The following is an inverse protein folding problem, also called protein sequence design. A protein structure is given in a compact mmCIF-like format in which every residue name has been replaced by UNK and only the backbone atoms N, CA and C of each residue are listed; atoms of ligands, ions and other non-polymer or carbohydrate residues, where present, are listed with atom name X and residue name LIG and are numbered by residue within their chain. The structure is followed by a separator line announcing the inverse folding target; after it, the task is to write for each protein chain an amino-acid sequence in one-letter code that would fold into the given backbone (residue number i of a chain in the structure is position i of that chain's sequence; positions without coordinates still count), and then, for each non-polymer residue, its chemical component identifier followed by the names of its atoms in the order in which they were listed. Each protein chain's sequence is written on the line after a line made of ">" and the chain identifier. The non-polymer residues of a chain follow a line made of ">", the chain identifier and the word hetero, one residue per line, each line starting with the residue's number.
data_IF_641280645545
#
_entry.id   IF_641280645545
#
_cell.length_a   1.000
_cell.length_b   1.000
_cell.length_c   1.000
_cell.angle_alpha   90.00
_cell.angle_beta   90.00
_cell.angle_gamma   90.00
#
_symmetry.space_group_name_H-M   'P 1'
#
loop_
_entity.id
_entity.type
_entity.pdbx_description
1 polymer ?
#
# COMPACT_ATOMS: atom_id res chain seq x y z
N UNK A 1 16.03 3.07 6.22
CA UNK A 1 16.92 2.59 5.87
C UNK A 1 16.26 0.75 5.66
N UNK A 2 14.24 1.05 5.79
CA UNK A 2 13.66 -0.27 6.18
C UNK A 2 13.52 -1.36 4.50
N UNK A 3 13.62 -1.03 3.43
CA UNK A 3 14.01 -1.06 2.09
C UNK A 3 14.99 -2.19 2.39
N UNK A 4 16.12 -1.54 2.51
CA UNK A 4 17.54 -2.44 2.54
C UNK A 4 17.27 -3.84 3.59
N UNK A 5 16.82 -3.39 5.00
CA UNK A 5 16.26 -5.12 5.59
C UNK A 5 16.04 -5.71 4.54
N UNK A 6 14.90 -5.46 4.10
CA UNK A 6 13.70 -6.47 2.97
C UNK A 6 14.46 -7.06 1.95
N UNK A 7 15.30 -6.07 1.28
CA UNK A 7 16.12 -6.37 0.45
C UNK A 7 16.94 -7.60 0.34
N UNK A 8 18.11 -7.49 1.88
CA UNK A 8 19.25 -8.56 2.39
C UNK A 8 18.38 -9.95 3.04
N UNK A 9 16.91 -9.65 3.67
CA UNK A 9 16.20 -10.98 4.29
C UNK A 9 15.97 -11.72 3.11
N UNK A 10 15.17 -10.84 2.04
CA UNK A 10 14.33 -11.91 0.71
C UNK A 10 16.25 -12.38 -0.43
N UNK A 11 16.80 -11.74 -0.35
CA UNK A 11 18.09 -12.32 -0.57
C UNK A 11 18.70 -13.32 0.01
N UNK A 12 18.93 -13.31 1.12
CA UNK A 12 19.20 -14.49 2.25
C UNK A 12 18.69 -15.51 2.06
N UNK A 13 17.37 -15.48 2.09
CA UNK A 13 16.38 -16.78 1.65
C UNK A 13 16.51 -17.37 0.43
N UNK A 14 16.65 -16.70 -0.21
CA UNK A 14 16.94 -17.22 -1.82
C UNK A 14 18.11 -17.65 -2.08
N UNK A 15 19.29 -17.21 -1.66
CA UNK A 15 20.44 -18.00 -1.72
C UNK A 15 20.38 -18.93 -0.61
N UNK A 16 19.47 -19.11 0.32
CA UNK A 16 19.73 -20.19 1.06
C UNK A 16 18.71 -21.68 0.63
N UNK A 17 17.72 -20.88 -0.60
CA UNK A 17 16.86 -21.74 -0.99
C UNK A 17 17.87 -22.53 -1.65
N UNK A 18 17.95 -21.56 -2.75
CA UNK A 18 19.00 -22.19 -3.77
C UNK A 18 20.16 -23.43 -3.25
N UNK A 19 20.96 -22.79 -2.36
CA UNK A 19 21.50 -23.62 -1.94
C UNK A 19 21.23 -24.84 -1.79
N UNK A 20 19.97 -25.03 -1.14
CA UNK A 20 19.82 -26.55 -0.93
C UNK A 20 18.72 -26.99 -1.90
N UNK A 21 18.43 -26.48 -2.89
CA UNK A 21 17.95 -26.70 -3.56
C UNK A 21 19.02 -27.82 -4.63
N UNK A 22 20.63 -26.95 -4.67
CA UNK A 22 21.50 -27.77 -5.73
C UNK A 22 22.19 -28.65 -4.99
N UNK A 23 22.25 -28.86 -3.38
CA UNK A 23 22.83 -29.58 -2.59
C UNK A 23 22.03 -30.69 -2.36
N UNK A 24 20.78 -30.55 -2.32
CA UNK A 24 19.90 -32.12 -2.43
C UNK A 24 19.58 -32.51 -3.67
N UNK A 25 19.57 -32.03 -5.09
CA UNK A 25 19.22 -32.29 -5.78
C UNK A 25 17.55 -33.20 -5.80
N UNK A 26 17.54 -33.73 -7.25
CA UNK A 26 16.36 -34.63 -7.47
C UNK A 26 14.99 -33.92 -7.36
N UNK A 27 14.34 -34.10 -6.47
CA UNK A 27 12.99 -33.21 -6.43
C UNK A 27 13.45 -31.76 -5.74
N UNK A 28 14.35 -31.79 -5.30
CA UNK A 28 14.41 -30.29 -4.74
C UNK A 28 14.84 -29.02 -5.51
N UNK A 29 15.16 -29.89 -7.02
CA UNK A 29 15.39 -28.47 -7.67
C UNK A 29 13.66 -27.61 -8.25
N UNK A 30 13.03 -27.91 -7.49
CA UNK A 30 11.40 -27.57 -7.03
C UNK A 30 11.73 -26.10 -6.65
N UNK A 31 12.59 -26.13 -5.57
CA UNK A 31 13.18 -24.94 -4.64
C UNK A 31 13.23 -24.18 -5.38
N UNK A 32 13.76 -24.21 -6.92
CA UNK A 32 14.53 -22.97 -7.54
C UNK A 32 13.59 -21.99 -7.89
N UNK A 33 12.06 -22.61 -7.36
CA UNK A 33 11.19 -21.39 -8.05
C UNK A 33 10.88 -20.75 -6.93
N UNK A 34 11.02 -20.67 -5.43
CA UNK A 34 10.92 -20.40 -4.29
C UNK A 34 12.02 -19.47 -4.44
N UNK A 35 13.42 -19.62 -4.86
CA UNK A 35 14.81 -19.19 -5.21
C UNK A 35 14.16 -17.59 -6.17
N UNK A 36 13.76 -18.29 -6.89
CA UNK A 36 14.06 -17.16 -7.72
C UNK A 36 12.76 -15.97 -7.33
N UNK A 37 11.43 -16.51 -7.00
CA UNK A 37 10.45 -15.86 -6.60
C UNK A 37 11.04 -14.90 -5.36
N UNK A 38 11.69 -14.98 -4.46
CA UNK A 38 12.61 -14.20 -3.18
C UNK A 38 13.41 -13.66 -4.20
N UNK A 39 14.42 -13.68 -5.10
CA UNK A 39 15.27 -12.92 -5.54
C UNK A 39 14.48 -12.03 -6.14
N UNK A 40 13.63 -12.17 -7.06
CA UNK A 40 12.64 -11.06 -7.56
C UNK A 40 11.76 -10.12 -6.46
N UNK A 41 11.89 -10.58 -5.16
CA UNK A 41 11.38 -9.25 -4.45
C UNK A 41 12.32 -8.69 -3.31
N UNK A 42 13.91 -9.78 -3.64
CA UNK A 42 14.86 -8.76 -2.98
C UNK A 42 15.05 -7.58 -4.25
N UNK A 43 15.21 -7.84 -5.17
CA UNK A 43 15.38 -6.82 -6.36
C UNK A 43 14.60 -5.81 -6.55
N UNK A 44 12.98 -6.16 -6.49
CA UNK A 44 12.03 -5.20 -6.22
C UNK A 44 12.30 -4.12 -4.90
N UNK A 45 12.57 -4.12 -3.45
CA UNK A 45 13.54 -3.76 -2.42
C UNK A 45 14.53 -2.96 -2.66
N UNK A 46 15.01 -3.59 -3.52
CA UNK A 46 16.80 -3.12 -3.73
C UNK A 46 16.72 -1.74 -4.89
N UNK A 47 15.73 -2.16 -5.74
CA UNK A 47 15.45 -0.49 -6.65
C UNK A 47 14.28 -0.82 -7.53
N UNK A 48 14.14 -2.14 -7.86
CA UNK A 48 13.15 -2.42 -9.00
C UNK A 48 11.77 -1.60 -8.99
N UNK A 49 11.65 -1.54 -7.53
CA UNK A 49 10.27 -0.70 -7.04
C UNK A 49 8.81 -2.05 -6.98
N UNK A 50 7.92 -1.35 -7.03
CA UNK A 50 6.54 -1.85 -7.25
C UNK A 50 6.45 -2.50 -8.09
N UNK A 51 6.79 -2.39 -9.36
CA UNK A 51 6.35 -2.38 -10.62
C UNK A 51 7.01 -3.93 -10.67
N UNK A 52 8.02 -4.48 -10.10
CA UNK A 52 8.17 -5.82 -9.97
C UNK A 52 7.20 -7.00 -9.66
N UNK A 53 6.40 -6.47 -8.74
CA UNK A 53 4.96 -7.27 -8.93
C UNK A 53 3.87 -7.19 -9.96
N UNK A 54 3.86 -6.91 -10.85
CA UNK A 54 3.67 -6.44 -12.06
C UNK A 54 1.80 -6.14 -11.82
N UNK A 55 1.65 -4.91 -10.64
CA UNK A 55 -0.11 -5.03 -10.58
C UNK A 55 -0.45 -4.00 -11.53
N UNK A 56 -1.38 -4.15 -11.93
CA UNK A 56 -2.64 -3.39 -13.22
C UNK A 56 -3.07 -2.31 -12.55
N UNK A 57 -3.25 -1.39 -13.29
CA UNK A 57 -4.31 0.13 -13.21
C UNK A 57 -5.65 -0.87 -12.76
N UNK A 58 -6.26 -2.18 -12.99
CA UNK A 58 -7.08 -2.46 -12.64
C UNK A 58 -7.37 -3.12 -11.82
N UNK A 59 -6.24 -3.01 -11.11
CA UNK A 59 -6.46 -3.82 -9.81
C UNK A 59 -5.87 -5.57 -10.20
N UNK A 60 -5.70 -5.76 -11.21
CA UNK A 60 -5.15 -7.54 -11.36
C UNK A 60 -3.98 -7.23 -11.24
N UNK A 61 -3.29 -8.43 -11.28
CA UNK A 61 -1.96 -8.68 -11.44
C UNK A 61 -1.34 -9.35 -12.88
N UNK A 62 -0.09 -9.30 -13.31
CA UNK A 62 0.47 -9.71 -14.62
C UNK A 62 0.58 -11.17 -14.50
N UNK A 63 0.15 -12.00 -15.28
CA UNK A 63 0.19 -14.03 -15.24
C UNK A 63 1.48 -13.93 -15.11
N UNK A 64 2.35 -13.38 -15.45
CA UNK A 64 3.61 -13.75 -15.39
C UNK A 64 4.50 -13.33 -14.23
N UNK A 65 3.79 -12.46 -13.68
CA UNK A 65 4.30 -11.80 -12.25
C UNK A 65 3.79 -12.89 -11.31
N UNK A 66 2.41 -13.32 -11.19
CA UNK A 66 1.76 -14.02 -10.69
C UNK A 66 2.77 -15.62 -10.48
N UNK A 67 2.75 -16.34 -11.50
CA UNK A 67 3.78 -17.39 -11.67
C UNK A 67 4.81 -17.11 -10.82
N UNK A 68 5.96 -15.89 -11.27
CA UNK A 68 7.19 -16.03 -11.00
C UNK A 68 7.13 -15.94 -9.14
N UNK A 69 6.04 -14.81 -8.57
CA UNK A 69 5.58 -14.25 -7.14
C UNK A 69 5.24 -15.74 -6.75
N UNK A 70 4.45 -16.71 -7.20
CA UNK A 70 3.48 -17.48 -6.34
C UNK A 70 4.11 -17.82 -4.90
N UNK A 71 5.38 -18.56 -4.86
CA UNK A 71 5.84 -18.80 -3.47
C UNK A 71 6.04 -17.58 -3.01
N UNK A 72 6.49 -16.03 -2.97
CA UNK A 72 6.06 -15.35 -1.99
C UNK A 72 4.81 -14.94 -2.13
N UNK A 73 4.11 -14.56 -2.78
CA UNK A 73 2.60 -14.31 -3.02
C UNK A 73 1.85 -15.33 -2.30
N UNK A 74 1.96 -16.61 -2.35
CA UNK A 74 1.21 -17.43 -1.10
C UNK A 74 1.45 -17.41 0.18
N UNK A 75 2.72 -17.10 0.52
CA UNK A 75 3.17 -16.60 1.88
C UNK A 75 2.63 -15.70 2.46
N UNK A 76 2.50 -14.59 1.47
CA UNK A 76 1.59 -13.42 1.77
C UNK A 76 0.42 -13.00 2.16
N UNK A 77 0.11 -13.93 1.00
CA UNK A 77 -1.94 -13.82 1.58
C UNK A 77 -2.03 -14.86 2.48
N UNK A 78 -1.67 -16.24 2.60
CA UNK A 78 -1.77 -16.53 3.74
C UNK A 78 -1.53 -16.02 5.20
N UNK A 79 -0.51 -15.46 5.31
CA UNK A 79 0.00 -14.75 6.56
C UNK A 79 -1.05 -13.39 6.63
N UNK A 80 -1.55 -12.66 5.33
CA UNK A 80 -2.95 -11.94 5.87
C UNK A 80 -4.05 -12.31 6.02
N UNK A 81 -4.45 -13.16 5.54
CA UNK A 81 -5.79 -14.32 6.11
C UNK A 81 -5.21 -14.88 7.66
N UNK A 82 -4.13 -15.03 8.12
CA UNK A 82 -4.02 -15.26 9.44
C UNK A 82 -4.32 -14.08 10.39
N UNK A 83 -3.58 -13.02 10.10
CA UNK A 83 -3.79 -12.02 10.75
C UNK A 83 -5.08 -11.13 10.73
N UNK A 84 -5.59 -11.48 9.81
CA UNK A 84 -7.22 -10.78 9.42
C UNK A 84 -8.02 -11.63 9.95
N UNK A 85 -8.06 -13.36 10.31
CA UNK A 85 -8.76 -14.00 11.35
C UNK A 85 -7.94 -13.79 12.80
N UNK A 86 -6.79 -13.46 13.08
CA UNK A 86 -6.52 -13.40 14.41
C UNK A 86 -7.11 -11.82 14.96
N UNK A 87 -6.83 -10.57 14.02
CA UNK A 87 -7.17 -9.64 14.30
C UNK A 87 -8.58 -9.16 14.52
N UNK A 88 -8.29 -8.39 16.00
CA UNK A 88 -9.72 -7.88 15.94
C UNK A 88 -9.79 -6.52 15.91
N UNK A 89 -9.74 -5.96 15.19
CA UNK A 89 -9.49 -4.98 14.06
C UNK A 89 -10.66 -4.63 13.51
N UNK A 90 -11.72 -3.59 13.16
CA UNK A 90 -12.53 -3.30 12.45
C UNK A 90 -11.99 -3.60 10.85
N UNK A 91 -12.69 -4.13 9.76
CA UNK A 91 -12.42 -4.07 8.67
C UNK A 91 -12.24 -2.60 7.62
N UNK A 92 -12.53 -1.63 7.64
CA UNK A 92 -12.71 -0.02 7.94
C UNK A 92 -13.28 0.61 9.08
N UNK A 93 -12.77 2.04 8.69
CA UNK A 93 -12.79 2.61 9.98
C UNK A 93 -13.03 4.27 8.86
N UNK A 94 -14.37 4.98 9.29
CA UNK A 94 -14.67 6.62 8.53
C UNK A 94 -13.59 7.63 9.60
N UNK A 95 -12.52 8.04 8.93
CA UNK A 95 -11.68 9.06 9.22
C UNK A 95 -12.65 10.69 9.60
N UNK A 96 -12.88 11.09 8.95
CA UNK A 96 -13.97 12.30 8.20
C UNK A 96 -15.12 11.92 7.35
N UNK A 97 -15.81 12.61 7.49
CA UNK A 97 -17.32 12.33 6.70
C UNK A 97 -16.74 12.00 5.04
N UNK A 98 -16.71 10.86 4.76
CA UNK A 98 -16.90 10.56 3.08
C UNK A 98 -15.36 10.23 3.02
N UNK A 99 -14.76 9.59 4.09
CA UNK A 99 -13.51 9.15 3.94
C UNK A 99 -13.21 8.21 5.03
N UNK A 100 -13.17 6.78 4.74
CA UNK A 100 -13.20 5.52 4.98
C UNK A 100 -11.53 5.09 4.58
N UNK A 101 -10.73 4.26 5.66
CA UNK A 101 -9.38 3.52 5.56
C UNK A 101 -9.45 2.35 6.08
N UNK A 102 -8.90 1.27 5.46
CA UNK A 102 -8.74 0.28 6.60
C UNK A 102 -7.48 -0.83 5.64
N UNK A 103 -7.75 -2.11 6.08
CA UNK A 103 -6.75 -3.14 5.27
C UNK A 103 -7.41 -3.50 4.29
N UNK A 104 -7.02 -4.45 3.81
CA UNK A 104 -7.48 -4.70 2.06
C UNK A 104 -8.85 -5.75 2.86
N UNK A 105 -10.11 -5.53 1.67
CA UNK A 105 -10.97 -6.13 1.87
C UNK A 105 -11.78 -7.75 1.19
N UNK A 106 -12.35 -8.60 1.35
CA UNK A 106 -12.79 -9.36 1.02
C UNK A 106 -13.77 -9.15 0.18
N UNK A 107 -14.39 -9.71 -1.24
CA UNK A 107 -15.43 -9.92 -1.32
C UNK A 107 -16.71 -9.60 -0.53
N UNK A 108 -17.32 -8.47 -0.96
CA UNK A 108 -18.75 -8.72 -0.42
C UNK A 108 -18.60 -7.96 0.85
N UNK A 109 -17.46 -7.42 1.03
CA UNK A 109 -16.79 -6.87 2.72
C UNK A 109 -17.34 -4.71 1.74
N UNK A 110 -17.27 -4.67 0.79
CA UNK A 110 -17.10 -3.19 0.96
C UNK A 110 -18.60 -2.47 0.83
N UNK A 111 -18.29 -1.56 1.90
CA UNK A 111 -19.58 -0.55 2.22
C UNK A 111 -20.06 -0.29 1.15
N UNK A 112 -21.48 -0.14 1.43
CA UNK A 112 -22.70 0.21 0.41
C UNK A 112 -22.15 2.22 0.47
N UNK A 113 -22.63 2.57 -0.60
CA UNK A 113 -21.98 4.06 -0.59
C UNK A 113 -20.54 4.22 -1.25
N UNK A 114 -20.03 3.31 -1.21
CA UNK A 114 -18.46 3.81 -1.89
C UNK A 114 -18.25 3.80 -3.01
N UNK A 115 -17.98 4.80 -3.43
CA UNK A 115 -17.94 5.36 -4.57
C UNK A 115 -16.55 5.31 -5.66
N UNK A 116 -15.38 5.68 -4.59
CA UNK A 116 -13.93 5.88 -5.02
C UNK A 116 -13.54 4.76 -4.10
N UNK A 117 -12.35 3.83 -4.55
CA UNK A 117 -11.84 2.73 -3.78
C UNK A 117 -9.97 3.34 -4.12
N UNK A 118 -8.73 3.52 -3.56
CA UNK A 118 -7.31 3.87 -3.44
C UNK A 118 -6.88 2.60 -3.16
N UNK A 119 -6.60 1.71 -3.90
CA UNK A 119 -5.62 0.23 -3.47
C UNK A 119 -4.06 0.55 -3.69
N UNK A 120 -3.60 0.39 -2.26
CA UNK A 120 -2.23 1.03 -2.39
C UNK A 120 -1.26 -0.07 -2.24
N UNK A 121 -1.92 -1.54 -2.26
CA UNK A 121 -0.61 -2.92 -2.28
C UNK A 121 -0.35 -3.14 -3.76
N UNK A 122 0.84 -3.71 -4.34
CA UNK A 122 1.74 -4.18 -4.65
C UNK A 122 1.45 -5.74 -5.09
N UNK A 123 0.85 -6.05 -3.78
CA UNK A 123 1.33 -7.73 -3.51
C UNK A 123 0.00 -8.56 -3.77
N UNK A 124 -1.27 -7.77 -4.23
CA UNK A 124 -2.54 -8.38 -3.83
C UNK A 124 -2.98 -8.01 -5.22
N UNK A 125 -4.12 -9.14 -5.54
CA UNK A 125 -5.47 -8.59 -6.68
C UNK A 125 -6.32 -8.41 -6.18
N UNK A 126 -7.00 -7.61 -6.48
CA UNK A 126 -8.04 -7.32 -5.93
C UNK A 126 -9.09 -7.91 -6.46
N UNK A 127 -10.35 -8.58 -5.56
CA UNK A 127 -11.98 -8.86 -5.70
C UNK A 127 -12.62 -7.95 -6.83
N UNK A 128 -13.44 -8.67 -7.59
CA UNK A 128 -13.93 -7.68 -8.59
C UNK A 128 -15.27 -7.34 -7.89
N UNK A 129 -15.91 -7.28 -7.07
CA UNK A 129 -16.63 -6.40 -6.99
C UNK A 129 -16.20 -4.90 -6.11
N UNK A 130 -14.99 -4.83 -5.82
CA UNK A 130 -13.98 -4.21 -5.65
C UNK A 130 -13.77 -3.19 -6.41
N UNK A 131 -13.17 -3.60 -7.62
CA UNK A 131 -12.64 -3.34 -8.81
C UNK A 131 -13.74 -2.80 -9.51
N UNK A 132 -14.80 -3.10 -9.11
CA UNK A 132 -16.17 -2.25 -10.11
C UNK A 132 -16.66 -1.45 -9.17
N UNK A 133 -16.38 -0.84 -8.17
CA UNK A 133 -16.47 -0.13 -7.29
C UNK A 133 -16.46 1.15 -8.66
N UNK A 134 -17.27 2.34 -8.53
CA UNK A 134 -17.71 4.00 -9.44
C UNK A 134 -16.54 4.06 -9.47
N UNK A 135 -15.16 3.94 -9.07
CA UNK A 135 -13.82 4.52 -9.71
C UNK A 135 -13.03 3.55 -8.31
N UNK A 136 -12.01 3.08 -9.46
CA UNK A 136 -10.70 2.36 -8.78
C UNK A 136 -9.67 3.37 -9.45
N UNK A 137 -8.63 3.62 -8.19
CA UNK A 137 -7.56 3.75 -8.38
C UNK A 137 -6.47 2.77 -7.65
N UNK A 138 -5.46 2.37 -8.80
CA UNK A 138 -4.07 1.32 -8.11
C UNK A 138 -3.05 2.51 -7.88
N UNK A 139 -2.93 2.89 -6.73
CA UNK A 139 -1.16 3.42 -6.21
C UNK A 139 -0.39 2.44 -5.44
N UNK A 140 0.18 1.53 -6.24
CA UNK A 140 1.27 0.35 -6.08
C UNK A 140 2.01 0.86 -5.19
N UNK A 141 2.11 0.70 -3.53
CA UNK A 141 3.11 0.77 -2.66
C UNK A 141 3.81 -0.40 -1.92
N UNK A 142 5.27 -0.57 -2.78
CA UNK A 142 5.94 -1.99 -1.65
C UNK A 142 5.29 -1.75 -0.38
N UNK A 143 5.67 -2.85 0.83
CA UNK A 143 5.21 -2.80 2.29
C UNK A 143 6.28 -1.89 2.97
N UNK A 144 5.96 -0.92 3.83
CA UNK A 144 7.09 -0.48 4.32
C UNK A 144 7.73 0.31 4.17
N UNK A 145 7.11 1.24 2.44
CA UNK A 145 8.34 2.10 1.46
C UNK A 145 7.04 3.07 1.52
N UNK A 146 7.66 3.77 0.70
CA UNK A 146 6.83 4.96 0.19
C UNK A 146 7.04 5.40 -1.49
N UNK A 147 6.32 6.12 -1.89
CA UNK A 147 6.37 6.55 -3.17
C UNK A 147 6.99 8.23 -3.54
N UNK A 148 7.50 8.67 -4.63
CA UNK A 148 7.83 9.76 -4.48
C UNK A 148 6.87 10.93 -4.56
N UNK A 149 6.61 12.26 -4.07
CA UNK A 149 6.08 13.00 -3.86
C UNK A 149 5.15 13.40 -5.32
N UNK A 150 6.03 13.24 -6.49
CA UNK A 150 5.57 13.71 -7.69
C UNK A 150 4.86 13.18 -8.47
N UNK A 151 4.54 11.13 -7.51
CA UNK A 151 4.04 10.35 -8.18
C UNK A 151 2.57 10.34 -7.06
N UNK A 152 2.79 10.50 -5.83
CA UNK A 152 1.28 10.89 -5.01
C UNK A 152 0.51 12.40 -4.84
N UNK A 153 1.66 12.98 -5.08
CA UNK A 153 0.12 14.18 -4.59
C UNK A 153 -0.61 14.42 -6.28
N UNK A 154 -0.17 14.30 -7.94
CA UNK A 154 -1.25 14.92 -8.04
C UNK A 154 -2.27 13.51 -7.95
N UNK A 155 -1.98 12.60 -7.56
CA UNK A 155 -3.69 11.45 -7.00
C UNK A 155 -4.15 12.00 -6.39
N UNK A 156 -3.81 11.95 -5.11
CA UNK A 156 -4.47 12.95 -3.66
C UNK A 156 -4.73 14.16 -4.57
N UNK A 157 -4.61 15.25 -5.04
CA UNK A 157 -5.11 16.47 -5.42
C UNK A 157 -6.52 15.93 -6.33
N UNK A 158 -6.16 15.12 -6.93
CA UNK A 158 -7.72 14.81 -7.94
C UNK A 158 -8.72 13.78 -7.10
N UNK A 159 -8.18 13.00 -5.88
CA UNK A 159 -9.18 11.95 -4.89
C UNK A 159 -9.55 12.97 -4.10
N UNK A 160 -8.77 14.68 -3.88
CA UNK A 160 -9.57 15.02 -2.63
C UNK A 160 -10.55 15.87 -3.50
N UNK A 161 -10.64 16.20 -4.79
CA UNK A 161 -11.98 17.34 -5.17
C UNK A 161 -12.84 16.06 -6.05
N UNK A 162 -12.43 14.71 -5.91
CA UNK A 162 -13.48 14.19 -6.69
C UNK A 162 -14.44 13.69 -5.85
N UNK A 163 -15.57 12.94 -6.70
CA UNK A 163 -17.11 12.90 -6.06
C UNK A 163 -17.17 11.74 -4.94
N UNK A 164 -17.96 11.73 -4.06
CA UNK A 164 -18.73 10.10 -3.55
C UNK A 164 -17.59 10.09 -2.04
N UNK A 165 -17.83 9.07 -1.50
CA UNK A 165 -17.26 7.99 -0.57
C UNK A 165 -16.34 7.70 -0.90
N UNK A 166 -14.92 7.40 -0.21
CA UNK A 166 -13.72 7.28 -0.57
C UNK A 166 -13.40 6.25 0.66
N UNK A 167 -12.65 5.24 -0.09
CA UNK A 167 -11.78 4.25 0.77
C UNK A 167 -10.58 3.89 0.29
N UNK A 168 -9.49 4.05 1.14
CA UNK A 168 -8.35 3.73 0.96
C UNK A 168 -7.48 2.50 2.00
N UNK A 169 -6.77 2.11 1.24
CA UNK A 169 -6.61 0.68 1.94
C UNK A 169 -5.18 0.29 1.53
N UNK A 170 -4.53 -0.40 2.29
CA UNK A 170 -3.44 -2.00 2.27
C UNK A 170 -3.55 -2.80 2.13
N UNK A 171 -2.40 -3.66 2.94
CA UNK A 171 -3.24 -4.98 3.53
C UNK A 171 -3.91 -4.98 4.40
N UNK A 172 -3.03 -4.37 5.75
CA UNK A 172 -3.66 -4.56 7.02
C UNK A 172 -4.23 -3.13 7.39
N UNK A 173 -3.79 -1.86 6.72
CA UNK A 173 -4.79 -0.99 6.88
C UNK A 173 -3.80 0.31 8.05
N UNK A 174 -2.57 0.02 7.88
CA UNK A 174 -1.58 0.43 8.73
C UNK A 174 -0.51 1.78 8.37
N UNK A 175 0.78 1.12 8.10
CA UNK A 175 1.63 2.81 8.10
C UNK A 175 0.87 2.89 6.47
N UNK A 176 1.00 2.43 5.54
CA UNK A 176 1.01 2.79 3.70
C UNK A 176 -0.61 3.71 3.95
N UNK A 177 -1.65 2.69 4.53
CA UNK A 177 -3.09 3.64 4.36
C UNK A 177 -2.94 4.54 5.29
N UNK A 178 -2.24 4.83 6.32
CA UNK A 178 -2.29 6.04 7.37
C UNK A 178 -1.33 7.23 6.87
N UNK A 179 -0.31 7.11 6.16
CA UNK A 179 0.46 7.96 5.36
C UNK A 179 -0.34 8.58 3.75
N UNK A 180 -0.85 7.71 3.84
CA UNK A 180 -1.80 8.60 2.64
C UNK A 180 -3.07 8.62 2.91
N UNK A 181 -3.52 8.20 3.91
CA UNK A 181 -5.00 8.83 4.22
C UNK A 181 -4.52 10.50 5.01
N UNK A 182 -3.40 10.39 5.57
CA UNK A 182 -3.23 11.93 6.05
C UNK A 182 -2.91 12.63 5.47
N UNK A 183 -1.95 12.46 4.29
CA UNK A 183 -1.72 13.27 2.87
C UNK A 183 -3.09 14.05 2.20
N UNK A 184 -3.95 12.83 2.08
CA UNK A 184 -5.20 13.16 1.53
C UNK A 184 -6.48 14.01 2.35
N UNK A 185 -6.20 14.07 3.40
CA UNK A 185 -6.77 14.92 4.59
C UNK A 185 -6.61 16.69 4.60
N UNK A 186 -4.60 16.07 3.98
CA UNK A 186 -4.41 18.08 3.85
C UNK A 186 -5.08 18.35 2.35
N UNK A 187 -4.96 17.41 1.52
CA UNK A 187 -5.64 17.66 0.04
C UNK A 187 -6.53 18.06 0.20
N UNK A 188 -7.65 18.17 0.84
CA UNK A 188 -9.13 17.49 0.85
C UNK A 188 -9.52 19.31 1.75
N UNK A 189 -8.45 19.93 2.43
CA UNK A 189 -8.94 20.67 3.34
C UNK A 189 -9.09 19.91 5.04
N UNK A 190 -9.25 19.18 5.07
CA UNK A 190 -9.89 18.34 6.46
C UNK A 190 -8.69 18.59 7.50
N UNK A 191 -7.21 19.18 7.19
CA UNK A 191 -6.10 19.13 8.16
C UNK A 191 -5.31 20.07 7.63
N UNK A 192 -5.00 20.61 8.86
CA UNK A 192 -3.79 21.94 8.28
C UNK A 192 -2.17 21.71 8.55
N UNK A 193 -2.26 20.44 8.64
CA UNK A 193 -0.76 19.84 8.74
C UNK A 193 -0.51 18.44 9.14
N UNK A 194 0.60 17.97 8.24
CA UNK A 194 0.90 16.56 8.66
C UNK A 194 0.74 16.05 10.36
N UNK A 195 0.60 16.71 11.34
CA UNK A 195 0.72 16.51 12.67
C UNK A 195 -0.71 15.99 12.81
N UNK A 196 -1.48 17.05 12.56
CA UNK A 196 -3.14 16.84 13.23
C UNK A 196 -3.81 15.62 11.68
N UNK A 197 -3.35 16.20 11.01
CA UNK A 197 -4.16 14.89 9.50
C UNK A 197 -3.75 13.40 10.50
N UNK A 198 -2.07 13.07 10.49
CA UNK A 198 -2.12 12.18 11.56
C UNK A 198 -2.78 11.35 12.95
N UNK A 199 -2.71 12.28 13.34
CA UNK A 199 -4.00 12.10 14.82
C UNK A 199 -5.03 12.19 14.76
N UNK A 200 -5.42 12.98 13.32
CA UNK A 200 -7.15 12.13 12.81
C UNK A 200 -7.28 11.02 12.42
N UNK A 201 -6.45 10.10 11.61
CA UNK A 201 -6.11 9.21 11.13
C UNK A 201 -5.81 7.67 12.39
N UNK A 202 -5.29 8.45 13.53
CA UNK A 202 -5.27 7.50 14.67
C UNK A 202 -5.99 7.39 15.32
N UNK A 203 -7.00 8.77 15.74
CA UNK A 203 -7.93 8.29 16.48
C UNK A 203 -9.30 7.52 16.06
N UNK A 204 -9.51 7.97 14.15
CA UNK A 204 -10.02 6.68 13.87
C UNK A 204 -9.73 5.53 13.96
N UNK A 205 -8.52 5.05 13.97
CA UNK A 205 -8.10 3.77 13.67
C UNK A 205 -6.13 3.56 14.19
N UNK A 206 -6.63 3.27 15.65
CA UNK A 206 -5.30 3.58 16.43
C UNK A 206 -4.28 2.88 16.27
N UNK A 207 -4.19 1.31 15.46
CA UNK A 207 -3.11 0.69 15.10
C UNK A 207 -2.26 1.26 13.69
N UNK A 208 -2.60 2.53 13.33
CA UNK A 208 -2.13 3.11 12.71
C UNK A 208 -0.76 3.61 12.80
N UNK A 209 0.60 3.08 12.82
CA UNK A 209 1.89 3.44 13.19
C UNK A 209 2.79 3.72 11.42
N UNK A 210 3.28 4.89 11.41
CA UNK A 210 4.22 5.54 10.56
C UNK A 210 5.20 5.05 10.96
N UNK A 211 6.51 4.87 10.35
CA UNK A 211 7.80 4.28 10.23
C UNK A 211 8.40 5.70 9.95
N UNK A 212 9.43 6.07 10.36
CA UNK A 212 10.49 7.63 10.12
C UNK A 212 10.87 7.96 8.90
N UNK A 213 10.56 6.73 8.07
CA UNK A 213 10.82 7.08 6.73
C UNK A 213 9.28 7.63 6.04
N UNK A 214 7.77 6.72 6.80
CA UNK A 214 6.74 7.34 6.05
C UNK A 214 6.45 8.31 7.00
N UNK A 215 6.99 8.76 8.08
CA UNK A 215 6.84 10.43 8.83
C UNK A 215 7.28 11.53 7.44
N UNK A 216 8.68 10.94 7.13
CA UNK A 216 9.53 12.02 6.69
C UNK A 216 8.52 11.92 5.10
N UNK A 217 8.18 10.73 4.50
CA UNK A 217 7.05 11.08 2.92
C UNK A 217 6.03 12.36 3.19
N UNK A 218 5.48 11.78 4.52
CA UNK A 218 4.19 12.59 4.70
C UNK A 218 4.46 14.18 4.96
N UNK A 219 5.36 14.68 5.97
CA UNK A 219 5.84 15.71 5.76
C UNK A 219 6.08 16.80 4.01
N UNK A 220 6.39 15.90 3.67
CA UNK A 220 7.28 16.08 2.38
C UNK A 220 5.96 16.43 0.93
N UNK A 221 4.89 15.41 1.41
CA UNK A 221 3.91 15.47 1.32
C UNK A 221 2.49 16.59 0.67
N UNK A 222 2.63 16.91 2.64
CA UNK A 222 2.24 17.98 3.43
C UNK A 222 2.24 19.26 3.05
N UNK A 223 3.82 19.47 2.46
CA UNK A 223 4.60 20.73 2.23
C UNK A 223 3.88 21.13 0.64
N UNK A 224 4.27 19.78 -0.16
CA UNK A 224 3.52 20.19 -1.46
C UNK A 224 2.30 20.45 -1.88
N UNK A 225 0.98 19.46 -0.68
CA UNK A 225 0.35 19.38 -1.24
C UNK A 225 -0.58 21.46 -0.67
N UNK A 226 0.11 21.45 0.51
CA UNK A 226 -0.33 22.47 0.98
C UNK A 226 0.18 24.19 -0.10
N UNK A 227 1.38 23.97 -0.49
CA UNK A 227 1.97 25.05 -1.34
C UNK A 227 0.52 24.91 -2.86
N UNK A 228 0.53 24.05 -3.41
CA UNK A 228 -0.89 23.97 -4.47
C UNK A 228 -2.23 24.13 -3.86
N UNK A 229 -2.79 24.35 -2.85
CA UNK A 229 -3.94 24.92 -2.38
C UNK A 229 -4.03 26.53 -2.72
N UNK A 230 -5.28 26.79 -3.87
CA UNK A 230 -5.73 27.91 -4.23
C UNK A 230 -5.89 29.30 -2.76
N UNK A 231 -4.92 29.90 -2.91
CA UNK A 231 -5.11 30.54 -1.79
C UNK A 231 -3.75 31.03 -1.04
N UNK A 232 -2.82 29.96 -1.16
CA UNK A 232 -1.52 30.24 -0.36
C UNK A 232 -0.62 31.82 -0.96
N UNK A 233 -0.78 31.89 -2.32
CA UNK A 233 -0.21 33.63 -2.18
C UNK A 233 -0.91 34.23 -2.13
N UNK A 234 -2.00 34.40 -1.08
CA UNK A 234 -2.36 36.03 -1.11
C UNK A 234 -2.44 36.43 0.48
N UNK A 235 -1.12 36.47 1.22
CA UNK A 235 -0.86 36.75 2.76
C UNK A 235 0.65 37.06 2.32
N UNK A 236 0.73 38.36 2.30
CA UNK A 236 2.00 38.96 2.77
C UNK A 236 1.48 40.59 2.33
N UNK A 237 1.35 41.25 3.34
CA UNK A 237 1.40 42.87 3.54
C UNK A 237 2.18 43.38 3.02
#
# INVERSE_FOLDING_TARGET
>A
MPRMKYAFVFAMAAVLIAFLALRLGGVAWLLLWPGVSFTLVALAYAGLGEHAFGKRVDGRMQPWAVILLLPYLVLTWGAWHLVRWLSRERAFDEVVPGVFIGRRLLAGELPDGIVTVLDLTSEFVEPEGIRRAGRYVSLPILDASILPVARVAPVLRELAVGPGVLYIHCAQGHGRTGMIAAALLIARGDALDASTALSMVQRARPAVRLSATQSRALAELATALLAARPGAGAALP
#
